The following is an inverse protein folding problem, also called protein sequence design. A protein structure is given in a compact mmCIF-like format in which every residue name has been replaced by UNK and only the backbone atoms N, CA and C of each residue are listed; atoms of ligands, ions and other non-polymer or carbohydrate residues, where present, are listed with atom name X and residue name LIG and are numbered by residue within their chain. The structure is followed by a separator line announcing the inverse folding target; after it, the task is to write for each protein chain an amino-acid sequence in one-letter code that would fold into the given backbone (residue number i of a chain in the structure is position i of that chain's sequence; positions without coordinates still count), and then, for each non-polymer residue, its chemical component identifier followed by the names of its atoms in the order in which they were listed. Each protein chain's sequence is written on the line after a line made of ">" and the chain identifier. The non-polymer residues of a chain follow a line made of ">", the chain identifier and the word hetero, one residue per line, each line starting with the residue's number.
data_IF_596916293973
#
_entry.id   IF_596916293973
#
_cell.length_a   1.000
_cell.length_b   1.000
_cell.length_c   1.000
_cell.angle_alpha   90.00
_cell.angle_beta   90.00
_cell.angle_gamma   90.00
#
_symmetry.space_group_name_H-M   'P 1'
#
loop_
_entity.id
_entity.type
_entity.pdbx_description
1 polymer ?
#
# COMPACT_ATOMS: atom_id res chain seq x y z
N UNK A 1 38.60 47.62 -27.92
CA UNK A 1 39.18 46.68 -28.60
C UNK A 1 37.83 45.28 -27.99
N UNK A 2 37.10 45.19 -28.61
CA UNK A 2 36.31 43.96 -28.15
C UNK A 2 36.80 42.42 -28.10
N UNK A 3 36.90 41.64 -27.31
CA UNK A 3 37.12 40.48 -27.56
C UNK A 3 35.82 39.24 -26.80
N UNK A 4 35.13 38.58 -27.96
CA UNK A 4 34.07 37.82 -27.30
C UNK A 4 34.40 36.17 -27.18
N UNK A 5 34.13 35.89 -26.16
CA UNK A 5 33.94 34.75 -25.71
C UNK A 5 32.32 34.26 -25.26
N UNK A 6 31.71 33.89 -26.58
CA UNK A 6 31.00 33.05 -26.62
C UNK A 6 30.97 31.47 -26.47
N UNK A 7 30.76 31.15 -25.14
CA UNK A 7 30.23 30.21 -24.50
C UNK A 7 29.44 29.39 -24.88
N UNK A 8 29.70 28.08 -25.69
CA UNK A 8 28.18 27.00 -26.56
C UNK A 8 27.28 26.69 -25.36
N UNK A 9 26.72 26.94 -25.22
CA UNK A 9 25.62 25.67 -24.73
C UNK A 9 25.27 24.27 -25.41
N UNK A 10 26.17 23.19 -25.06
CA UNK A 10 25.70 22.04 -25.45
C UNK A 10 24.52 21.59 -24.39
N UNK A 11 23.69 21.47 -25.74
CA UNK A 11 22.27 20.92 -25.74
C UNK A 11 22.59 18.88 -25.22
N UNK A 12 22.29 18.99 -23.92
CA UNK A 12 22.18 17.12 -23.63
C UNK A 12 21.28 16.83 -23.63
N UNK A 13 21.15 15.88 -25.46
CA UNK A 13 20.01 14.92 -25.43
C UNK A 13 19.17 14.59 -24.65
N UNK A 14 17.44 14.16 -24.64
CA UNK A 14 16.68 13.77 -23.70
C UNK A 14 16.71 12.13 -24.64
N UNK A 15 17.07 11.31 -23.32
CA UNK A 15 17.14 9.77 -24.27
C UNK A 15 15.33 9.83 -24.68
N UNK A 16 15.90 9.23 -25.70
CA UNK A 16 14.33 9.20 -26.96
C UNK A 16 13.48 7.71 -26.03
N UNK A 17 12.30 8.21 -26.70
CA UNK A 17 11.06 7.55 -26.17
C UNK A 17 11.71 5.60 -26.74
N UNK A 18 11.45 5.04 -25.05
CA UNK A 18 11.27 3.78 -25.28
C UNK A 18 10.07 3.74 -26.08
N UNK A 19 10.43 2.34 -27.18
CA UNK A 19 9.69 2.40 -28.24
C UNK A 19 8.63 1.26 -27.37
N UNK A 20 7.34 0.93 -27.02
CA UNK A 20 6.51 0.17 -25.98
C UNK A 20 6.34 -0.92 -27.45
N UNK A 21 7.32 -1.72 -27.75
CA UNK A 21 7.07 -2.56 -28.95
C UNK A 21 5.44 -3.34 -28.37
N UNK A 22 4.72 -3.26 -29.20
CA UNK A 22 3.04 -4.10 -28.55
C UNK A 22 3.11 -5.46 -29.17
N UNK A 23 3.38 -6.20 -28.16
CA UNK A 23 3.43 -7.68 -27.98
C UNK A 23 1.97 -7.61 -28.29
N UNK A 24 1.35 -8.41 -29.28
CA UNK A 24 -0.20 -8.27 -29.36
C UNK A 24 0.15 -10.05 -28.54
N UNK A 25 -0.74 -10.07 -27.55
CA UNK A 25 -0.83 -11.70 -26.14
C UNK A 25 -2.08 -11.59 -26.74
N UNK A 26 -2.41 -12.83 -27.40
CA UNK A 26 -3.68 -13.61 -27.08
C UNK A 26 -4.59 -13.52 -26.00
N UNK A 27 -6.24 -13.42 -26.70
CA UNK A 27 -6.90 -13.61 -25.67
C UNK A 27 -6.78 -14.91 -24.99
N UNK A 28 -6.33 -15.28 -23.90
CA UNK A 28 -6.22 -16.66 -23.61
C UNK A 28 -7.41 -16.84 -22.33
N UNK A 29 -8.38 -18.09 -22.88
CA UNK A 29 -9.79 -18.19 -22.01
C UNK A 29 -9.52 -17.90 -20.58
N UNK A 30 -9.93 -17.24 -19.68
CA UNK A 30 -10.03 -17.25 -18.45
C UNK A 30 -9.43 -15.94 -18.40
N UNK A 31 -8.79 -15.07 -19.26
CA UNK A 31 -7.82 -14.28 -18.53
C UNK A 31 -9.35 -12.94 -18.91
N UNK A 32 -8.91 -11.92 -18.31
CA UNK A 32 -9.93 -10.76 -18.08
C UNK A 32 -9.19 -9.98 -19.40
N UNK A 33 -9.94 -9.09 -20.83
CA UNK A 33 -9.37 -8.31 -21.07
C UNK A 33 -9.50 -7.00 -20.44
N UNK A 34 -8.08 -7.12 -19.93
CA UNK A 34 -7.51 -5.95 -19.70
C UNK A 34 -6.36 -5.40 -20.39
N UNK A 35 -6.54 -4.54 -21.14
CA UNK A 35 -6.21 -4.02 -22.49
C UNK A 35 -4.05 -3.67 -21.93
N UNK A 36 -3.26 -4.09 -22.58
CA UNK A 36 -1.63 -3.99 -22.48
C UNK A 36 -1.22 -3.12 -21.76
N UNK A 37 -1.47 -1.90 -21.67
CA UNK A 37 -1.24 -0.77 -21.26
C UNK A 37 -1.67 -0.67 -19.60
N UNK A 38 -2.12 -1.56 -19.13
CA UNK A 38 -3.02 -1.53 -17.99
C UNK A 38 -2.55 -2.73 -16.99
N UNK A 39 -1.63 -3.72 -18.34
CA UNK A 39 -1.05 -4.59 -17.78
C UNK A 39 0.15 -4.35 -16.85
N UNK A 40 0.29 -4.74 -15.58
CA UNK A 40 1.54 -4.67 -14.88
C UNK A 40 2.49 -5.32 -15.42
N UNK A 41 3.66 -4.79 -16.11
CA UNK A 41 4.46 -5.40 -16.33
C UNK A 41 6.29 -6.19 -15.29
N UNK A 42 5.72 -7.31 -15.22
CA UNK A 42 6.65 -7.63 -14.11
C UNK A 42 7.75 -7.98 -15.04
N UNK A 43 9.24 -7.46 -14.28
CA UNK A 43 10.38 -7.61 -14.98
C UNK A 43 10.35 -9.07 -14.61
N UNK A 44 10.66 -9.88 -15.16
CA UNK A 44 11.42 -11.78 -15.04
C UNK A 44 12.39 -11.22 -14.55
N UNK A 45 12.78 -11.23 -12.89
CA UNK A 45 14.01 -10.79 -12.58
C UNK A 45 14.81 -12.35 -13.39
N UNK A 46 15.92 -12.26 -14.59
CA UNK A 46 16.17 -12.92 -14.92
C UNK A 46 17.57 -13.41 -14.58
N UNK A 47 17.91 -12.66 -13.57
CA UNK A 47 19.14 -13.06 -12.81
C UNK A 47 18.80 -14.57 -11.43
N UNK A 48 17.94 -14.15 -10.73
CA UNK A 48 17.29 -15.23 -10.30
C UNK A 48 17.11 -16.77 -11.34
N UNK A 49 16.63 -16.64 -12.58
CA UNK A 49 16.93 -17.60 -13.02
C UNK A 49 18.33 -18.71 -13.44
N UNK A 50 19.70 -17.95 -14.03
CA UNK A 50 20.49 -18.21 -13.74
C UNK A 50 21.41 -18.63 -12.52
N UNK A 51 20.94 -17.83 -11.66
CA UNK A 51 21.72 -18.54 -10.19
C UNK A 51 21.40 -19.61 -9.61
N UNK A 52 19.75 -19.96 -9.86
CA UNK A 52 19.08 -21.53 -9.26
C UNK A 52 19.63 -22.18 -10.75
N UNK A 53 19.84 -21.98 -11.66
CA UNK A 53 20.69 -23.03 -12.33
C UNK A 53 22.06 -23.87 -12.00
N UNK A 54 22.71 -23.10 -11.60
CA UNK A 54 23.72 -23.22 -10.76
C UNK A 54 23.78 -23.98 -9.84
N UNK A 55 23.48 -23.85 -8.66
CA UNK A 55 22.97 -24.25 -7.09
C UNK A 55 21.67 -25.05 -6.89
N UNK A 56 21.19 -26.51 -7.49
CA UNK A 56 20.21 -26.98 -7.15
C UNK A 56 19.90 -27.53 -5.78
N UNK A 57 20.84 -26.88 -4.88
CA UNK A 57 20.75 -27.72 -3.72
C UNK A 57 20.15 -26.31 -2.63
N UNK A 58 19.55 -25.12 -3.17
CA UNK A 58 18.54 -24.57 -2.42
C UNK A 58 17.66 -24.63 -2.59
N UNK A 59 16.99 -25.42 -3.86
CA UNK A 59 15.52 -26.00 -3.57
C UNK A 59 15.65 -27.42 -2.67
N UNK A 60 15.76 -26.93 -1.41
CA UNK A 60 15.59 -27.88 -0.40
C UNK A 60 14.18 -26.98 0.68
N UNK A 61 12.96 -27.61 0.46
CA UNK A 61 11.98 -26.88 1.48
C UNK A 61 10.88 -26.22 1.44
N UNK A 62 9.79 -25.66 0.14
CA UNK A 62 8.87 -26.00 0.21
C UNK A 62 8.47 -27.22 0.24
N UNK A 63 7.93 -28.13 1.73
CA UNK A 63 7.65 -29.18 1.53
C UNK A 63 6.44 -29.65 0.74
N UNK A 64 6.44 -30.71 -0.18
CA UNK A 64 5.26 -31.23 -0.56
C UNK A 64 4.30 -31.43 0.67
N UNK A 65 3.41 -30.63 1.21
CA UNK A 65 2.30 -30.80 1.99
C UNK A 65 1.45 -31.41 0.66
N UNK A 66 1.13 -32.82 0.70
CA UNK A 66 -0.13 -33.03 -0.47
C UNK A 66 -1.31 -32.30 -0.28
N UNK A 67 -1.22 -31.66 -1.69
CA UNK A 67 -2.06 -30.75 -2.43
C UNK A 67 -3.73 -31.22 -1.75
N UNK A 68 -4.14 -31.07 -0.53
CA UNK A 68 -5.70 -30.80 0.00
C UNK A 68 -6.58 -30.53 -1.15
N UNK A 69 -7.45 -30.65 -1.47
CA UNK A 69 -8.48 -30.54 -2.68
C UNK A 69 -9.36 -29.29 -2.09
N UNK A 70 -8.71 -28.81 -0.86
CA UNK A 70 -8.97 -27.44 -0.32
C UNK A 70 -8.98 -26.27 -1.44
N UNK A 71 -9.75 -25.77 -2.23
CA UNK A 71 -9.10 -24.65 -3.27
C UNK A 71 -8.37 -23.48 -2.52
N UNK A 72 -7.37 -23.44 -1.59
CA UNK A 72 -5.96 -22.35 -1.66
C UNK A 72 -5.29 -22.23 -2.27
N UNK A 73 -5.67 -20.66 -2.95
CA UNK A 73 -4.75 -20.09 -4.15
C UNK A 73 -2.98 -20.19 -4.06
N UNK A 74 -2.47 -21.00 -3.59
CA UNK A 74 -0.56 -20.96 -3.19
C UNK A 74 -0.12 -21.01 -4.35
N UNK A 75 -0.62 -21.32 -5.81
CA UNK A 75 0.31 -20.74 -6.79
C UNK A 75 0.24 -19.51 -7.37
N UNK A 76 0.07 -18.35 -6.40
CA UNK A 76 -0.54 -17.13 -6.52
C UNK A 76 1.27 -16.24 -6.36
N UNK A 77 1.38 -15.73 -7.73
CA UNK A 77 2.59 -15.29 -7.39
C UNK A 77 3.11 -14.25 -7.05
N UNK A 78 3.64 -13.99 -5.81
CA UNK A 78 4.16 -13.06 -4.54
C UNK A 78 4.04 -12.02 -5.92
N UNK A 79 3.29 -10.79 -5.39
CA UNK A 79 3.63 -9.31 -5.71
C UNK A 79 5.51 -8.80 -5.14
N UNK A 80 6.71 -8.78 -6.04
CA UNK A 80 7.81 -8.40 -5.59
C UNK A 80 8.12 -7.35 -4.45
N UNK A 81 8.02 -7.76 -3.07
CA UNK A 81 7.98 -6.59 -2.46
C UNK A 81 9.23 -5.75 -2.92
N UNK A 82 9.55 -4.19 -2.97
CA UNK A 82 10.46 -3.15 -2.95
C UNK A 82 11.32 -3.47 -1.92
N UNK A 83 12.23 -2.84 -1.62
CA UNK A 83 13.31 -3.17 -0.94
C UNK A 83 13.19 -1.77 -0.03
N UNK A 84 12.77 -2.72 1.29
CA UNK A 84 12.26 -1.57 2.73
C UNK A 84 13.41 0.02 2.66
N UNK A 85 14.63 -0.30 2.06
CA UNK A 85 15.56 0.96 2.07
C UNK A 85 14.98 1.76 0.90
N UNK A 86 14.27 1.80 -0.23
CA UNK A 86 13.51 2.31 -0.69
C UNK A 86 12.61 3.71 -0.27
N UNK A 87 12.41 2.72 0.70
CA UNK A 87 11.07 3.90 1.29
C UNK A 87 11.82 4.74 2.85
N UNK A 88 11.19 5.76 2.72
CA UNK A 88 11.50 6.76 3.90
C UNK A 88 10.54 6.30 5.58
N UNK A 89 11.63 6.08 6.47
CA UNK A 89 10.72 5.79 7.64
C UNK A 89 9.64 6.30 8.15
N UNK A 90 8.65 5.60 8.32
CA UNK A 90 7.55 6.41 8.96
C UNK A 90 7.33 7.63 10.14
N UNK A 91 8.34 7.19 10.85
CA UNK A 91 8.54 8.03 12.13
C UNK A 91 9.36 9.77 11.52
N UNK A 92 10.34 9.05 10.53
CA UNK A 92 11.32 10.12 9.96
C UNK A 92 9.59 11.51 9.05
N UNK A 93 9.17 10.29 8.25
CA UNK A 93 8.06 10.62 7.31
C UNK A 93 7.23 11.84 8.00
N UNK A 94 6.97 11.67 9.28
CA UNK A 94 6.16 12.15 10.12
C UNK A 94 6.85 13.24 10.73
N UNK A 95 8.20 13.58 11.28
CA UNK A 95 8.62 14.33 11.74
C UNK A 95 8.48 13.76 13.48
N UNK A 96 7.83 12.49 13.60
CA UNK A 96 8.19 12.23 15.59
C UNK A 96 9.15 11.90 15.48
N UNK A 97 10.10 11.30 14.68
CA UNK A 97 11.52 10.73 15.03
C UNK A 97 11.71 8.86 14.60
N UNK A 98 12.15 8.40 14.89
CA UNK A 98 12.46 7.05 14.74
C UNK A 98 12.29 6.23 15.94
N UNK A 99 11.62 5.06 16.12
CA UNK A 99 11.94 4.54 17.12
C UNK A 99 13.34 3.30 17.09
N UNK A 100 13.31 3.04 16.23
CA UNK A 100 14.09 1.92 15.76
C UNK A 100 15.61 2.76 15.60
N UNK A 101 16.05 3.65 15.29
CA UNK A 101 17.09 4.58 15.26
C UNK A 101 18.17 3.66 14.05
N UNK A 102 19.01 2.80 14.28
CA UNK A 102 19.91 2.19 13.91
C UNK A 102 19.50 1.02 13.10
N UNK A 103 18.54 0.47 13.58
CA UNK A 103 18.33 -1.16 13.91
C UNK A 103 16.65 -0.78 12.62
N UNK A 104 16.64 0.41 12.17
CA UNK A 104 15.56 0.47 11.13
C UNK A 104 15.39 0.34 10.02
N UNK A 105 14.69 -0.40 9.25
CA UNK A 105 14.77 -1.35 7.92
C UNK A 105 14.37 -0.54 6.83
N UNK A 106 14.48 0.66 7.19
CA UNK A 106 13.33 1.89 6.10
C UNK A 106 14.79 3.15 6.08
N UNK A 107 14.64 3.76 4.99
CA UNK A 107 15.77 5.06 5.02
C UNK A 107 15.33 6.00 5.87
N UNK A 108 16.38 6.64 6.41
CA UNK A 108 16.42 8.28 7.01
C UNK A 108 16.71 8.82 6.69
N UNK A 109 17.55 9.08 5.51
CA UNK A 109 18.01 10.00 4.49
C UNK A 109 16.94 10.49 3.73
N UNK A 110 16.22 11.92 3.58
CA UNK A 110 15.02 12.71 3.42
C UNK A 110 15.38 13.15 2.08
N UNK A 111 16.73 13.56 2.07
CA UNK A 111 17.18 14.32 1.03
C UNK A 111 17.32 13.05 -0.78
N UNK A 112 17.70 11.71 -0.10
CA UNK A 112 17.87 10.86 -1.35
C UNK A 112 16.67 10.15 -1.49
N UNK A 113 15.78 11.02 -0.71
CA UNK A 113 14.08 9.89 -0.78
C UNK A 113 13.40 11.09 -1.89
N UNK A 114 13.75 12.33 -1.46
CA UNK A 114 12.86 12.87 -2.47
C UNK A 114 13.46 13.32 -4.49
N UNK A 115 14.45 12.94 -3.98
CA UNK A 115 15.45 12.63 -5.65
C UNK A 115 14.37 11.29 -6.13
N UNK A 116 14.37 10.82 -5.07
CA UNK A 116 13.64 9.15 -6.04
C UNK A 116 12.17 9.22 -6.05
N UNK A 117 11.67 10.02 -4.87
CA UNK A 117 10.04 9.84 -4.91
C UNK A 117 9.62 10.43 -6.47
N UNK A 118 8.38 9.97 -7.22
CA UNK A 118 7.20 10.57 -8.34
C UNK A 118 7.02 11.66 -7.60
N UNK A 119 6.54 12.39 -9.13
CA UNK A 119 5.94 13.62 -8.70
C UNK A 119 4.57 13.48 -7.97
N UNK A 120 4.19 14.28 -7.05
CA UNK A 120 3.18 14.46 -6.48
C UNK A 120 1.82 14.61 -7.87
N UNK A 121 0.76 14.14 -7.18
CA UNK A 121 -0.63 13.81 -7.83
C UNK A 121 -1.37 15.04 -7.73
N UNK A 122 -0.69 15.72 -7.53
CA UNK A 122 -1.46 17.15 -7.89
C UNK A 122 -1.46 18.43 -6.81
N UNK A 123 -2.03 19.37 -6.43
CA UNK A 123 -1.36 20.82 -5.76
C UNK A 123 -1.99 20.91 -4.06
N UNK A 124 -2.69 19.94 -3.59
CA UNK A 124 -3.44 20.14 -2.42
C UNK A 124 -3.98 18.25 -2.12
N UNK A 125 -3.73 18.07 -0.98
CA UNK A 125 -4.22 16.80 -0.28
C UNK A 125 -5.07 17.15 0.52
N UNK A 126 -6.11 16.21 -0.19
CA UNK A 126 -7.82 15.92 0.45
C UNK A 126 -7.64 15.93 2.14
N UNK A 127 -6.85 14.78 2.52
CA UNK A 127 -6.25 14.30 3.98
C UNK A 127 -5.89 15.65 4.57
N UNK A 128 -5.53 16.39 4.18
CA UNK A 128 -4.87 17.67 5.13
C UNK A 128 -5.48 18.52 5.23
N UNK A 129 -6.11 18.85 3.78
CA UNK A 129 -7.60 19.85 4.04
C UNK A 129 -8.74 19.43 4.69
N UNK A 130 -8.97 18.46 4.77
CA UNK A 130 -10.33 17.66 5.64
C UNK A 130 -9.86 17.80 7.56
N UNK A 131 -8.71 17.12 7.23
CA UNK A 131 -8.30 16.83 8.60
C UNK A 131 -7.26 17.75 9.65
N UNK A 132 -7.10 18.81 8.80
CA UNK A 132 -5.34 19.61 9.42
C UNK A 132 -4.21 19.17 9.62
N UNK A 133 -3.96 17.66 9.12
CA UNK A 133 -2.79 17.03 9.55
C UNK A 133 -3.01 15.87 8.64
N UNK A 134 -1.71 15.67 8.36
CA UNK A 134 -1.73 14.11 7.03
C UNK A 134 -0.68 13.12 7.75
N UNK A 135 -1.47 12.00 8.34
CA UNK A 135 -0.54 10.88 9.01
C UNK A 135 0.61 10.47 8.58
N UNK A 136 0.30 10.24 6.91
CA UNK A 136 1.66 9.94 5.65
C UNK A 136 2.92 10.72 5.71
N UNK A 137 2.35 12.21 5.95
CA UNK A 137 3.36 13.18 5.83
C UNK A 137 4.28 13.31 4.47
N UNK A 138 5.77 13.52 4.67
CA UNK A 138 6.88 13.13 3.37
C UNK A 138 5.94 11.92 2.56
N UNK A 139 5.84 10.86 2.74
CA UNK A 139 5.24 9.51 2.15
C UNK A 139 3.66 10.12 1.65
N UNK A 140 3.15 10.73 1.55
CA UNK A 140 2.18 11.36 1.37
C UNK A 140 2.25 11.22 -0.49
N UNK A 141 1.42 10.88 -1.31
CA UNK A 141 1.42 11.39 -2.96
C UNK A 141 1.29 12.86 -2.88
N UNK A 142 0.56 13.42 -2.25
CA UNK A 142 0.61 15.00 -2.12
C UNK A 142 1.50 15.86 -1.26
N UNK A 143 2.80 15.28 -0.76
CA UNK A 143 3.92 15.51 0.97
C UNK A 143 3.67 17.12 0.23
N UNK A 144 4.25 17.42 -0.83
CA UNK A 144 5.05 18.71 -0.66
C UNK A 144 3.75 19.59 -0.57
N UNK A 145 3.25 19.65 -0.77
CA UNK A 145 1.61 20.47 -0.47
C UNK A 145 0.94 20.78 1.11
N UNK A 146 1.74 19.64 2.06
CA UNK A 146 1.62 19.53 3.59
C UNK A 146 2.34 19.78 4.42
N UNK A 147 4.00 19.96 3.51
CA UNK A 147 5.43 19.64 4.51
C UNK A 147 5.83 21.07 4.85
N UNK A 148 6.64 21.65 5.59
CA UNK A 148 7.25 22.73 5.73
C UNK A 148 8.62 22.78 5.00
N UNK A 149 9.48 23.64 4.96
CA UNK A 149 10.73 23.47 4.45
C UNK A 149 12.02 23.19 4.79
N UNK A 150 11.44 22.45 5.66
CA UNK A 150 12.76 21.61 7.03
C UNK A 150 11.61 20.17 6.96
N UNK A 151 10.79 20.02 5.95
CA UNK A 151 10.59 18.63 5.25
C UNK A 151 9.75 18.10 6.17
N UNK A 152 9.24 18.88 7.70
CA UNK A 152 8.50 18.38 8.59
C UNK A 152 6.85 18.47 8.48
N UNK A 153 5.93 17.52 8.50
CA UNK A 153 4.11 17.80 8.64
C UNK A 153 3.98 19.05 9.08
N UNK A 154 3.00 20.19 8.34
CA UNK A 154 2.26 20.86 9.08
C UNK A 154 1.23 20.21 9.52
N UNK A 155 0.84 21.18 10.54
CA UNK A 155 -0.57 20.92 11.16
C UNK A 155 0.04 20.11 12.50
N UNK A 156 -0.51 20.07 13.48
CA UNK A 156 -0.61 19.06 14.81
C UNK A 156 -1.23 18.13 14.82
N UNK A 157 -0.45 16.87 15.23
CA UNK A 157 -1.87 15.43 14.74
C UNK A 157 -2.75 16.23 15.56
N UNK A 158 -3.57 15.91 15.19
CA UNK A 158 -5.78 16.22 15.14
C UNK A 158 -5.88 15.15 16.08
N UNK A 159 -5.23 15.27 17.67
CA UNK A 159 -5.96 14.55 18.45
C UNK A 159 -7.35 14.55 18.93
N UNK A 160 -8.41 15.38 17.73
CA UNK A 160 -10.17 15.46 18.60
C UNK A 160 -10.93 15.59 17.15
N UNK A 161 -10.25 15.79 16.14
CA UNK A 161 -10.94 16.36 15.02
C UNK A 161 -11.55 14.84 13.75
N UNK A 162 -10.36 13.89 13.64
CA UNK A 162 -10.34 12.71 13.19
C UNK A 162 -10.90 11.56 14.06
N UNK A 163 -11.64 11.47 15.06
CA UNK A 163 -12.41 10.23 15.40
C UNK A 163 -13.01 9.66 14.28
N UNK A 164 -12.68 8.82 13.41
CA UNK A 164 -13.70 7.73 12.50
C UNK A 164 -14.49 7.28 13.50
N UNK A 165 -15.85 7.91 13.01
CA UNK A 165 -16.92 7.15 14.49
C UNK A 165 -17.05 5.23 14.18
N UNK A 166 -16.13 5.15 13.17
CA UNK A 166 -16.20 3.51 13.63
C UNK A 166 -15.19 2.74 13.80
N UNK A 167 -13.90 3.33 14.74
CA UNK A 167 -13.05 2.98 15.35
C UNK A 167 -13.38 1.53 15.80
N UNK A 168 -12.62 0.30 15.93
CA UNK A 168 -12.33 -0.48 16.79
C UNK A 168 -11.55 -0.56 17.16
N UNK A 169 -12.06 -1.18 18.81
CA UNK A 169 -10.67 -1.37 19.69
C UNK A 169 -10.20 -2.51 19.27
N UNK A 170 -8.73 -3.00 19.71
CA UNK A 170 -8.08 -3.97 19.67
C UNK A 170 -8.91 -5.33 20.01
N UNK A 171 -9.40 -4.77 20.91
CA UNK A 171 -10.51 -6.00 21.66
C UNK A 171 -11.53 -6.49 21.16
N UNK A 172 -12.67 -5.54 20.61
CA UNK A 172 -13.26 -5.70 19.65
C UNK A 172 -12.81 -6.39 18.15
N UNK A 173 -11.72 -5.77 18.07
CA UNK A 173 -11.18 -6.30 16.19
C UNK A 173 -11.27 -8.12 16.62
N UNK A 174 -10.73 -8.56 17.96
CA UNK A 174 -10.02 -9.64 18.47
C UNK A 174 -11.10 -10.69 18.74
N UNK A 175 -12.47 -10.08 19.56
CA UNK A 175 -13.88 -10.61 19.73
C UNK A 175 -14.29 -11.09 18.49
N UNK A 176 -14.46 -9.84 17.37
CA UNK A 176 -14.78 -10.33 16.09
C UNK A 176 -13.69 -11.35 15.19
N UNK A 177 -12.68 -11.39 15.14
CA UNK A 177 -11.53 -12.63 14.59
C UNK A 177 -11.65 -13.74 15.40
N UNK A 178 -11.91 -13.70 16.37
CA UNK A 178 -12.74 -15.57 17.24
C UNK A 178 -13.93 -15.63 17.41
N UNK A 179 -15.04 -14.74 16.41
CA UNK A 179 -16.67 -14.90 16.20
C UNK A 179 -17.14 -14.84 17.78
N UNK A 180 -16.69 -14.44 18.49
CA UNK A 180 -16.83 -14.49 20.34
C UNK A 180 -17.73 -12.92 20.09
N UNK A 181 -17.68 -12.13 19.45
CA UNK A 181 -18.62 -10.60 20.10
C UNK A 181 -20.20 -10.49 19.83
N UNK A 182 -20.95 -10.22 20.80
CA UNK A 182 -21.88 -10.22 21.36
C UNK A 182 -22.48 -9.09 20.09
N UNK A 183 -23.24 -9.63 18.83
CA UNK A 183 -23.87 -8.89 18.26
C UNK A 183 -25.34 -9.11 18.67
N UNK A 184 -26.10 -7.97 18.75
CA UNK A 184 -27.24 -7.50 19.18
C UNK A 184 -27.51 -6.46 18.11
N UNK A 185 -29.14 -7.36 17.96
CA UNK A 185 -29.37 -6.47 17.03
C UNK A 185 -30.68 -5.19 17.51
N UNK A 186 -30.29 -4.10 16.83
CA UNK A 186 -31.06 -2.85 17.86
C UNK A 186 -32.67 -3.32 17.07
N UNK A 187 -33.43 -2.37 18.21
CA UNK A 187 -34.85 -2.13 17.68
C UNK A 187 -34.80 -1.92 16.18
N UNK A 188 -35.90 -2.32 15.50
CA UNK A 188 -36.24 -1.60 14.24
C UNK A 188 -36.80 -0.24 14.33
N UNK A 189 -36.20 0.74 13.90
CA UNK A 189 -37.30 2.24 13.89
C UNK A 189 -38.03 2.12 13.08
N UNK A 190 -38.12 1.21 12.18
CA UNK A 190 -39.39 1.26 11.23
C UNK A 190 -40.62 0.41 11.37
N UNK A 191 -41.64 0.67 11.83
CA UNK A 191 -43.11 0.07 12.41
C UNK A 191 -44.11 -0.32 11.26
N UNK A 192 -44.15 -1.30 10.70
CA UNK A 192 -45.15 -2.03 9.86
C UNK A 192 -46.68 -1.22 10.31
N UNK A 193 -47.20 -0.34 9.57
CA UNK A 193 -48.96 0.35 9.91
C UNK A 193 -49.66 -1.23 10.27
N UNK A 194 -50.32 -1.14 11.27
CA UNK A 194 -50.98 -2.43 12.07
C UNK A 194 -49.90 -3.49 12.93
N UNK A 195 -48.69 -3.57 12.52
CA UNK A 195 -47.61 -3.90 13.59
C UNK A 195 -47.02 -3.90 14.82
N UNK A 196 -46.47 -4.65 15.55
CA UNK A 196 -45.27 -4.51 16.50
C UNK A 196 -43.99 -4.21 16.13
N UNK A 197 -43.20 -3.16 16.95
CA UNK A 197 -42.24 -3.21 17.07
C UNK A 197 -41.50 -4.12 16.74
N UNK A 198 -40.54 -4.44 16.27
CA UNK A 198 -39.75 -5.94 16.17
C UNK A 198 -38.67 -5.63 17.51
N UNK A 199 -39.16 -6.33 18.58
CA UNK A 199 -37.81 -5.81 19.73
C UNK A 199 -36.42 -6.47 19.68
N UNK A 200 -35.37 -5.84 20.22
CA UNK A 200 -34.28 -5.85 20.16
C UNK A 200 -34.08 -7.54 20.71
N UNK A 201 -32.70 -8.40 20.01
CA UNK A 201 -32.53 -9.40 20.22
C UNK A 201 -30.96 -9.60 20.64
N UNK A 202 -30.27 -10.16 21.64
CA UNK A 202 -29.31 -10.93 21.25
C UNK A 202 -28.80 -12.15 20.24
N UNK A 203 -28.17 -12.26 19.59
CA UNK A 203 -27.84 -13.25 18.92
C UNK A 203 -26.50 -14.16 18.68
N UNK A 204 -25.88 -15.05 19.23
CA UNK A 204 -24.28 -15.93 18.97
C UNK A 204 -24.18 -16.30 18.02
N UNK A 205 -23.41 -15.47 16.94
CA UNK A 205 -23.15 -16.30 16.15
C UNK A 205 -22.40 -17.15 16.09
N UNK A 206 -22.88 -18.86 16.04
CA UNK A 206 -21.83 -20.00 16.21
C UNK A 206 -21.46 -20.37 14.75
N UNK A 207 -20.17 -19.86 14.48
CA UNK A 207 -19.64 -20.47 12.87
C UNK A 207 -19.28 -21.88 13.66
N UNK A 208 -20.21 -22.67 12.80
CA UNK A 208 -19.35 -24.25 13.04
C UNK A 208 -18.00 -24.45 12.11
N UNK A 209 -16.98 -24.08 12.54
CA UNK A 209 -15.73 -24.67 11.80
C UNK A 209 -15.69 -26.26 11.96
N UNK A 210 -16.18 -27.03 10.99
CA UNK A 210 -16.34 -28.26 10.54
C UNK A 210 -14.73 -28.42 10.35
N UNK A 211 -14.07 -28.55 11.91
CA UNK A 211 -12.64 -29.06 12.04
C UNK A 211 -12.49 -30.88 11.64
N UNK A 212 -12.14 -31.22 10.51
CA UNK A 212 -11.38 -32.29 9.90
C UNK A 212 -10.41 -32.57 9.41
#
# INVERSE_FOLDING_TARGET
>A
LNMDESKELAAVSLPTEVEISAVDSEERRGEAPIKPEFRRILEKKEYIRSYISFMPSLMRDCSDNEERERGTFKKRPRDPTDDPSTVLCRGVAAGEGCSFEDKCKFSHDVADFLKRRPKDLGDTCPVFAANGYCRYGLNCCYGLSHVDANHVNLGTPADFKATEANDLSMDNRNLLRKSTYPFRSVASTYKKKGGMAKKARDFKVRISYFVG
#
